data_IF_150440483160
#
_entry.id   IF_150440483160
#
_cell.length_a   1.000
_cell.length_b   1.000
_cell.length_c   1.000
_cell.angle_alpha   90.00
_cell.angle_beta   90.00
_cell.angle_gamma   90.00
#
_symmetry.space_group_name_H-M   'P 1'
#
loop_
_entity.id
_entity.type
_entity.pdbx_description
1 polymer ?
#
# COMPACT_ATOMS: atom_id res chain seq x y z
N UNK A 1 -3.92 28.80 5.79
CA UNK A 1 -4.47 27.35 6.30
C UNK A 1 -5.43 26.95 5.01
N UNK A 2 -4.99 26.60 4.48
CA UNK A 2 -6.01 25.50 3.76
C UNK A 2 -7.13 24.66 4.19
N UNK A 3 -8.30 25.59 4.21
CA UNK A 3 -9.12 24.64 5.08
C UNK A 3 -9.75 23.85 3.94
N UNK A 4 -9.58 22.52 4.26
CA UNK A 4 -9.23 21.38 3.92
C UNK A 4 -10.86 21.20 3.98
N UNK A 5 -11.60 19.93 3.67
CA UNK A 5 -12.55 19.66 4.59
C UNK A 5 -12.40 18.71 5.04
N UNK A 6 -11.11 17.88 5.42
CA UNK A 6 -10.97 16.66 5.89
C UNK A 6 -9.28 17.31 6.78
N UNK A 7 -9.33 16.79 7.92
CA UNK A 7 -8.08 16.14 8.81
C UNK A 7 -7.01 15.06 8.42
N UNK A 8 -6.20 15.31 8.87
CA UNK A 8 -4.73 14.14 8.37
C UNK A 8 -4.53 13.80 9.94
N UNK A 9 -4.39 12.25 9.76
CA UNK A 9 -4.01 12.23 11.63
C UNK A 9 -2.95 10.70 11.07
N UNK A 10 -1.86 10.43 12.05
CA UNK A 10 -1.35 8.82 12.45
C UNK A 10 -1.89 8.60 13.22
N UNK A 11 -2.54 7.50 13.07
CA UNK A 11 -3.32 6.58 13.83
C UNK A 11 -2.10 5.07 14.61
N UNK A 12 -1.69 5.21 15.45
CA UNK A 12 -1.98 3.74 16.16
C UNK A 12 -2.16 2.87 16.09
N UNK A 13 -3.50 2.57 16.48
CA UNK A 13 -4.28 1.66 16.85
C UNK A 13 -5.72 2.10 16.42
N UNK A 14 -6.19 1.66 14.66
CA UNK A 14 -7.91 1.74 15.02
C UNK A 14 -9.21 1.15 15.85
N UNK A 15 -10.22 1.60 15.63
CA UNK A 15 -11.23 0.48 16.65
C UNK A 15 -11.24 -0.16 15.81
N UNK A 16 -12.30 -1.23 15.78
CA UNK A 16 -12.78 -2.66 14.77
C UNK A 16 -13.57 -1.26 14.27
N UNK A 17 -14.22 -0.63 14.55
CA UNK A 17 -15.65 0.00 14.00
C UNK A 17 -14.78 0.86 12.72
N UNK A 18 -13.72 1.87 12.75
CA UNK A 18 -12.40 2.54 11.67
C UNK A 18 -11.63 1.33 10.86
N UNK A 19 -11.54 0.08 11.54
CA UNK A 19 -10.61 -0.91 10.92
C UNK A 19 -11.69 -1.23 9.70
N UNK A 20 -13.07 -1.45 9.98
CA UNK A 20 -14.09 -2.32 8.78
C UNK A 20 -13.88 -0.98 8.32
N UNK A 21 -14.55 0.03 8.65
CA UNK A 21 -14.65 1.40 7.63
C UNK A 21 -14.10 1.64 6.69
N UNK A 22 -12.16 1.27 7.11
CA UNK A 22 -10.94 1.25 6.27
C UNK A 22 -10.82 0.31 4.98
N UNK A 23 -11.27 -1.21 5.71
CA UNK A 23 -11.33 -1.93 4.92
C UNK A 23 -12.72 -1.83 3.60
N UNK A 24 -13.50 -1.55 4.11
CA UNK A 24 -14.41 -1.33 2.72
C UNK A 24 -14.37 -0.40 1.63
N UNK A 25 -13.57 0.65 2.59
CA UNK A 25 -13.50 2.07 1.78
C UNK A 25 -12.01 1.47 0.68
N UNK A 26 -10.95 0.15 1.19
CA UNK A 26 -10.29 -0.12 0.39
C UNK A 26 -10.82 -1.13 -0.55
N UNK A 27 -11.77 -1.77 -0.72
CA UNK A 27 -12.52 -2.50 -1.56
C UNK A 27 -13.12 -1.77 -2.55
N UNK A 28 -13.40 -0.51 -2.19
CA UNK A 28 -14.36 0.13 -3.31
C UNK A 28 -13.15 0.88 -3.80
N UNK A 29 -11.77 1.61 -3.15
CA UNK A 29 -11.02 2.14 -4.06
C UNK A 29 -9.61 1.50 -5.05
N UNK A 30 -9.96 -0.11 -4.49
CA UNK A 30 -9.42 -0.87 -5.12
C UNK A 30 -10.05 -2.15 -6.30
N UNK A 31 -10.79 -1.64 -6.39
CA UNK A 31 -12.14 -2.73 -7.79
C UNK A 31 -12.00 -2.48 -8.64
N UNK A 32 -10.97 -1.49 -9.39
CA UNK A 32 -10.02 -2.31 -10.58
C UNK A 32 -8.96 -2.45 -10.78
N UNK A 33 -8.13 -2.83 -9.29
CA UNK A 33 -6.45 -3.52 -9.31
C UNK A 33 -6.42 -4.78 -9.61
N UNK A 34 -5.17 -5.05 -11.02
CA UNK A 34 -5.09 -6.55 -11.15
C UNK A 34 -4.07 -7.00 -10.26
N UNK A 35 -3.52 -6.41 -9.33
CA UNK A 35 -2.66 -7.16 -8.24
C UNK A 35 -3.69 -7.44 -6.73
N UNK A 36 -4.65 -7.16 -6.81
CA UNK A 36 -6.15 -6.99 -5.60
C UNK A 36 -6.67 -8.50 -6.15
N UNK A 37 -6.58 -8.19 -7.56
CA UNK A 37 -7.43 -9.29 -8.50
C UNK A 37 -6.56 -10.38 -7.90
N UNK A 38 -5.33 -10.91 -8.32
CA UNK A 38 -4.81 -11.64 -8.80
C UNK A 38 -4.11 -12.37 -7.20
N UNK A 39 -4.03 -11.15 -6.00
CA UNK A 39 -3.96 -12.05 -4.75
C UNK A 39 -5.06 -12.31 -4.40
N UNK A 40 -6.33 -12.28 -4.62
CA UNK A 40 -7.23 -12.93 -4.31
C UNK A 40 -8.00 -14.39 -5.01
N UNK A 41 -7.34 -14.35 -5.91
CA UNK A 41 -7.73 -14.95 -7.12
C UNK A 41 -9.01 -15.06 -7.65
N UNK A 42 -9.69 -13.14 -7.80
CA UNK A 42 -10.36 -13.30 -8.50
C UNK A 42 -11.60 -13.29 -7.56
N UNK A 43 -11.45 -13.76 -6.20
CA UNK A 43 -12.24 -13.93 -5.51
C UNK A 43 -12.74 -12.70 -4.35
N UNK A 44 -13.68 -12.15 -4.84
CA UNK A 44 -14.14 -10.74 -3.93
C UNK A 44 -14.28 -10.83 -2.33
N UNK A 45 -14.97 -12.07 -1.67
CA UNK A 45 -14.91 -12.08 -0.63
C UNK A 45 -13.74 -12.02 0.42
N UNK A 46 -12.65 -12.48 -0.42
CA UNK A 46 -11.21 -12.52 0.21
C UNK A 46 -10.31 -10.91 0.03
N UNK A 47 -11.07 -9.82 -0.33
CA UNK A 47 -10.54 -8.57 -0.48
C UNK A 47 -10.19 -8.10 0.84
N UNK A 48 -11.35 -8.76 1.38
CA UNK A 48 -11.96 -7.80 3.01
C UNK A 48 -10.73 -8.16 3.75
N UNK A 49 -10.64 -9.44 3.85
CA UNK A 49 -9.62 -10.59 4.76
C UNK A 49 -8.26 -9.69 4.58
N UNK A 50 -7.82 -10.13 3.02
CA UNK A 50 -6.41 -9.24 2.22
C UNK A 50 -6.51 -7.72 3.24
N UNK A 51 -7.17 -6.69 3.14
CA UNK A 51 -6.85 -5.50 3.54
C UNK A 51 -6.91 -5.81 5.12
N UNK A 52 -7.56 -6.45 5.80
CA UNK A 52 -7.54 -6.58 7.22
C UNK A 52 -6.38 -6.61 7.20
N UNK A 53 -5.46 -7.83 7.20
CA UNK A 53 -4.11 -8.40 7.33
C UNK A 53 -3.17 -7.46 7.02
N UNK A 54 -3.16 -6.53 5.49
CA UNK A 54 -2.46 -5.69 5.67
C UNK A 54 -2.17 -4.31 6.84
N UNK A 55 -3.75 -3.77 7.21
CA UNK A 55 -3.53 -2.78 7.62
C UNK A 55 -3.24 -3.45 9.53
N UNK A 56 -3.56 -4.19 9.59
CA UNK A 56 -2.93 -4.71 11.01
C UNK A 56 -1.94 -5.04 11.36
N UNK A 57 -1.14 -5.27 10.09
CA UNK A 57 0.48 -5.86 10.22
C UNK A 57 1.05 -4.09 10.14
N UNK A 58 0.44 -3.44 9.37
CA UNK A 58 0.63 -2.09 9.41
C UNK A 58 0.96 -1.16 10.60
N UNK A 59 -0.43 -1.65 11.51
CA UNK A 59 -0.26 -0.73 12.75
C UNK A 59 0.45 -1.97 13.81
N UNK A 60 0.83 -2.82 13.73
CA UNK A 60 2.24 -3.27 14.74
C UNK A 60 3.37 -3.27 14.31
N UNK A 61 3.75 -3.03 13.09
CA UNK A 61 5.30 -2.56 12.18
C UNK A 61 5.49 -1.33 11.68
N UNK A 62 4.50 -0.68 11.05
CA UNK A 62 4.26 0.29 10.49
C UNK A 62 4.00 1.70 10.74
N UNK A 63 3.17 2.60 9.99
CA UNK A 63 2.80 3.58 10.26
C UNK A 63 1.16 3.61 9.54
N UNK A 64 0.24 3.89 10.46
CA UNK A 64 -0.86 4.02 9.23
C UNK A 64 -1.59 5.73 10.01
N UNK A 65 -1.96 6.46 8.58
CA UNK A 65 -2.02 7.66 8.06
C UNK A 65 -3.50 7.87 7.69
N UNK A 66 -4.48 8.53 8.30
CA UNK A 66 -5.41 8.56 7.88
C UNK A 66 -6.42 10.01 7.25
N UNK A 67 -7.08 10.15 6.45
CA UNK A 67 -7.76 11.32 6.11
C UNK A 67 -8.99 11.27 6.84
N UNK A 68 -10.06 12.06 7.76
CA UNK A 68 -10.85 12.33 7.96
C UNK A 68 -11.72 13.20 8.04
N UNK A 69 -12.96 13.48 7.38
CA UNK A 69 -13.77 13.82 6.90
C UNK A 69 -14.13 14.80 8.64
N UNK A 70 -14.08 16.24 7.91
CA UNK A 70 -14.66 17.13 9.46
C UNK A 70 -16.06 16.72 10.11
N UNK A 71 -16.79 17.06 9.19
CA UNK A 71 -18.00 17.60 9.31
C UNK A 71 -18.95 15.78 9.43
N UNK A 72 -18.11 14.51 9.20
CA UNK A 72 -18.59 13.75 9.42
C UNK A 72 -17.78 12.49 10.50
N UNK A 73 -16.78 12.50 10.56
CA UNK A 73 -15.98 12.12 11.37
C UNK A 73 -15.69 11.00 10.23
N UNK A 74 -16.33 10.33 9.28
CA UNK A 74 -15.87 9.11 8.06
C UNK A 74 -14.32 9.26 7.87
N UNK A 75 -13.99 8.31 7.47
CA UNK A 75 -12.87 7.82 7.07
C UNK A 75 -12.60 8.25 5.61
N UNK A 76 -11.91 9.12 5.10
CA UNK A 76 -11.91 9.77 3.77
C UNK A 76 -10.74 9.04 2.80
N UNK A 77 -9.51 8.52 3.18
CA UNK A 77 -8.18 8.14 2.77
C UNK A 77 -7.92 7.22 3.96
N UNK A 78 -6.56 6.68 3.54
CA UNK A 78 -5.62 5.74 4.25
C UNK A 78 -4.56 5.57 3.33
N UNK A 79 -2.83 5.62 4.13
CA UNK A 79 -1.87 4.93 3.48
C UNK A 79 -1.51 4.61 4.97
N UNK A 80 -1.10 3.33 3.89
CA UNK A 80 -0.08 2.40 5.32
C UNK A 80 1.92 2.19 4.46
N UNK A 81 2.55 2.64 5.51
CA UNK A 81 3.81 3.39 5.12
C UNK A 81 4.38 1.75 6.57
N UNK A 82 5.71 1.45 5.75
CA UNK A 82 7.02 1.09 6.74
C UNK A 82 8.33 1.95 6.54
N UNK A 83 8.41 2.32 7.97
CA UNK A 83 9.79 3.06 8.12
C UNK A 83 10.86 2.34 7.96
N UNK A 84 12.33 2.73 7.51
CA UNK A 84 13.64 1.73 7.35
C UNK A 84 13.41 0.96 9.02
N UNK A 85 13.64 -0.47 8.16
CA UNK A 85 14.14 -1.03 9.69
C UNK A 85 12.67 -2.34 9.50
N UNK A 86 11.67 -2.15 9.02
CA UNK A 86 9.90 -2.64 9.03
C UNK A 86 9.57 -2.72 7.32
N UNK A 87 9.02 -4.29 7.09
CA UNK A 87 8.81 -4.74 5.77
C UNK A 87 7.12 -4.89 6.49
N UNK A 88 6.35 -5.32 5.57
CA UNK A 88 5.23 -6.28 5.35
C UNK A 88 5.03 -7.32 5.55
N UNK A 89 4.81 -8.19 6.29
CA UNK A 89 4.55 -9.23 6.80
C UNK A 89 5.84 -10.25 6.85
N UNK A 90 6.87 -9.46 7.07
CA UNK A 90 8.05 -10.32 7.43
C UNK A 90 8.64 -10.98 8.65
N UNK A 91 7.70 -10.71 9.56
CA UNK A 91 7.67 -11.82 10.57
C UNK A 91 5.97 -12.76 10.82
N UNK A 92 6.53 -13.31 11.98
CA UNK A 92 5.11 -14.41 12.68
C UNK A 92 3.99 -13.55 13.02
N UNK A 93 4.93 -12.66 13.70
CA UNK A 93 3.68 -11.75 14.53
C UNK A 93 3.00 -11.10 13.91
N UNK A 94 3.67 -10.34 12.45
CA UNK A 94 2.79 -9.75 11.38
C UNK A 94 1.55 -10.92 10.78
N UNK A 95 2.64 -11.95 10.50
CA UNK A 95 1.75 -12.68 9.85
C UNK A 95 0.51 -13.34 10.21
N UNK A 96 0.56 -13.66 11.66
CA UNK A 96 -0.66 -14.16 12.79
C UNK A 96 -1.98 -13.16 12.75
N UNK A 97 -1.76 -11.86 12.28
CA UNK A 97 -2.84 -10.75 12.13
C UNK A 97 -3.78 -10.94 10.95
N UNK A 98 -3.45 -11.67 10.42
CA UNK A 98 -4.55 -12.19 9.18
C UNK A 98 -4.04 -12.76 7.71
N UNK A 99 -2.59 -12.48 7.75
CA UNK A 99 -2.15 -13.31 6.37
C UNK A 99 -2.40 -14.69 6.29
N UNK A 100 -1.77 -15.52 7.48
CA UNK A 100 -1.72 -16.66 7.48
C UNK A 100 -3.88 -17.47 7.30
N UNK A 101 -4.40 -17.07 8.11
CA UNK A 101 -6.12 -17.28 7.87
C UNK A 101 -6.57 -16.59 6.20
N UNK A 102 -5.59 -15.59 5.87
CA UNK A 102 -6.13 -15.32 4.43
C UNK A 102 -5.60 -16.46 3.51
N UNK A 103 -4.51 -16.54 3.59
CA UNK A 103 -3.78 -18.22 2.95
C UNK A 103 -4.70 -19.05 2.73
N UNK A 104 -4.68 -19.62 3.61
CA UNK A 104 -5.43 -20.72 3.98
C UNK A 104 -6.75 -20.83 2.87
N UNK A 105 -7.63 -19.37 2.90
CA UNK A 105 -8.67 -19.35 2.31
C UNK A 105 -8.75 -19.22 0.54
N UNK A 106 -7.47 -19.46 0.30
CA UNK A 106 -7.16 -18.66 -1.28
C UNK A 106 -7.30 -20.95 -2.00
N UNK A 107 -7.70 -20.57 -2.75
CA UNK A 107 -7.33 -21.71 -3.64
C UNK A 107 -6.45 -22.40 -3.77
N UNK A 108 -6.10 -23.50 -4.39
CA UNK A 108 -4.65 -24.42 -3.98
C UNK A 108 -3.50 -23.45 -5.17
N UNK A 109 -4.23 -23.40 -6.21
CA UNK A 109 -3.36 -22.75 -7.16
C UNK A 109 -2.67 -21.49 -6.73
N UNK A 110 -3.71 -20.39 -6.05
CA UNK A 110 -3.77 -19.27 -6.04
C UNK A 110 -2.61 -19.53 -4.71
N UNK A 111 -2.72 -19.75 -3.92
CA UNK A 111 -1.65 -20.27 -2.71
C UNK A 111 -0.19 -20.43 -3.11
N UNK A 112 -0.41 -21.32 -4.02
CA UNK A 112 0.74 -21.61 -4.38
C UNK A 112 2.07 -20.63 -5.05
N UNK A 113 1.41 -20.00 -5.70
CA UNK A 113 1.15 -18.74 -6.36
C UNK A 113 2.07 -17.34 -5.26
N UNK A 114 1.71 -17.27 -4.24
CA UNK A 114 1.95 -16.44 -3.31
C UNK A 114 3.33 -16.79 -2.51
N UNK A 115 3.02 -17.97 -2.27
CA UNK A 115 3.75 -18.82 -1.79
C UNK A 115 5.37 -18.85 -2.44
N UNK A 116 5.04 -19.40 -3.59
CA UNK A 116 6.64 -19.46 -4.22
C UNK A 116 6.57 -18.81 -5.51
N UNK A 117 5.90 -17.60 -5.70
CA UNK A 117 6.22 -16.49 -7.25
C UNK A 117 6.33 -15.19 -6.51
N UNK A 118 4.90 -14.69 -5.59
CA UNK A 118 4.72 -13.17 -5.49
C UNK A 118 6.05 -12.83 -5.23
N UNK A 119 6.54 -12.95 -4.07
CA UNK A 119 7.87 -12.34 -3.41
C UNK A 119 9.30 -12.42 -4.34
N UNK A 120 9.02 -14.08 -5.07
CA UNK A 120 10.43 -14.03 -5.58
C UNK A 120 10.59 -13.55 -7.28
N UNK A 121 9.37 -13.29 -7.73
CA UNK A 121 9.41 -12.72 -9.08
C UNK A 121 10.09 -11.45 -8.84
N UNK A 122 9.44 -10.62 -8.14
CA UNK A 122 9.71 -9.33 -8.19
C UNK A 122 10.98 -8.99 -7.27
N UNK A 123 11.55 -9.64 -6.64
CA UNK A 123 12.81 -9.04 -5.80
C UNK A 123 13.67 -8.73 -6.11
N UNK A 124 14.53 -9.36 -7.30
CA UNK A 124 15.75 -9.30 -8.19
C UNK A 124 15.02 -7.70 -9.34
N UNK A 125 13.98 -7.54 -9.33
CA UNK A 125 13.14 -5.93 -9.85
C UNK A 125 13.58 -4.48 -8.88
N UNK A 126 12.83 -4.78 -7.89
CA UNK A 126 12.54 -4.01 -7.06
C UNK A 126 14.28 -3.63 -6.76
N UNK A 127 14.87 -4.84 -6.03
CA UNK A 127 16.09 -4.89 -5.42
C UNK A 127 17.07 -3.21 -6.54
N UNK A 128 17.00 -3.34 -8.16
CA UNK A 128 17.85 -2.88 -9.19
C UNK A 128 16.97 -1.80 -9.02
N UNK A 129 15.92 -1.30 -8.46
CA UNK A 129 15.15 -0.04 -8.97
C UNK A 129 15.60 0.77 -7.52
N UNK A 130 15.36 0.23 -6.44
CA UNK A 130 15.73 0.81 -5.58
C UNK A 130 17.56 0.79 -5.21
N UNK A 131 18.38 0.28 -5.90
CA UNK A 131 19.79 0.86 -5.57
C UNK A 131 20.39 1.73 -6.01
N UNK A 132 21.26 2.26 -5.35
CA UNK A 132 21.61 1.61 -3.66
C UNK A 132 20.81 1.29 -2.25
N UNK A 133 19.87 1.71 -2.00
CA UNK A 133 19.15 1.48 -1.41
C UNK A 133 18.38 0.06 -1.50
N UNK A 134 17.65 -0.15 -0.56
CA UNK A 134 16.78 -1.43 -0.52
C UNK A 134 15.51 -1.42 0.31
N UNK A 135 15.02 -2.43 -0.08
CA UNK A 135 13.34 -1.91 0.91
C UNK A 135 13.44 -1.79 2.40
N UNK A 136 14.02 -2.62 2.90
CA UNK A 136 14.37 -2.27 4.59
C UNK A 136 14.95 -1.20 4.83
N UNK A 137 15.94 -0.53 4.29
CA UNK A 137 16.55 0.85 4.24
C UNK A 137 15.51 1.98 3.64
N UNK A 138 14.52 2.09 3.15
CA UNK A 138 13.63 3.12 2.48
C UNK A 138 12.93 3.06 3.28
N UNK A 139 11.69 4.23 3.40
CA UNK A 139 9.93 4.40 3.47
C UNK A 139 9.33 3.69 2.34
N UNK A 140 8.83 2.61 2.63
CA UNK A 140 8.05 1.89 1.72
C UNK A 140 6.11 1.72 2.05
N UNK A 141 5.73 2.63 0.69
CA UNK A 141 4.18 2.69 0.51
C UNK A 141 3.82 1.52 0.38
N UNK A 142 3.35 1.01 0.97
CA UNK A 142 2.38 -0.95 0.48
C UNK A 142 0.90 -0.57 -0.04
N UNK A 143 0.35 0.54 0.79
CA UNK A 143 -1.13 0.56 0.42
C UNK A 143 -1.29 1.84 0.46
N UNK A 144 -2.02 2.61 -0.47
CA UNK A 144 -2.76 4.31 -0.35
C UNK A 144 -4.11 4.25 -1.23
N UNK A 145 -5.09 4.36 -0.20
CA UNK A 145 -6.23 4.61 -0.65
C UNK A 145 -7.27 5.70 -0.26
N UNK A 146 -7.92 6.16 -1.45
CA UNK A 146 -8.98 7.61 -1.10
C UNK A 146 -10.48 6.73 -1.47
N UNK A 147 -11.46 6.68 -0.33
CA UNK A 147 -12.90 6.20 -0.96
C UNK A 147 -13.37 7.39 -2.32
N UNK A 148 -13.64 6.77 -3.15
CA UNK A 148 -14.01 6.95 -4.55
C UNK A 148 -14.59 8.56 -4.73
N UNK A 149 -15.62 8.41 -3.63
CA UNK A 149 -16.38 9.86 -3.25
C UNK A 149 -15.41 11.04 -2.45
N UNK A 150 -14.66 11.25 -2.32
CA UNK A 150 -13.32 11.93 -2.25
C UNK A 150 -12.12 11.50 -2.45
N UNK A 151 -12.20 11.21 -3.94
CA UNK A 151 -11.24 11.24 -4.79
C UNK A 151 -10.68 13.27 -5.43
N UNK A 152 -9.90 12.96 -5.80
CA UNK A 152 -9.29 14.41 -6.79
C UNK A 152 -9.55 15.93 -5.85
N UNK A 153 -9.81 15.09 -4.72
CA UNK A 153 -9.60 16.64 -3.66
C UNK A 153 -8.17 16.69 -2.74
N UNK A 154 -7.22 16.42 -3.10
CA UNK A 154 -5.28 16.39 -2.74
C UNK A 154 -5.62 15.24 -1.89
N UNK A 155 -6.74 14.45 -1.14
CA UNK A 155 -5.90 13.47 -0.13
C UNK A 155 -5.28 12.79 0.15
N UNK A 156 -4.89 11.71 -1.07
CA UNK A 156 -3.26 10.98 -1.51
C UNK A 156 -2.33 11.83 -1.52
N UNK A 157 -2.27 13.00 -2.21
CA UNK A 157 -0.92 13.91 -2.24
C UNK A 157 -0.51 14.59 -0.70
N UNK A 158 -1.63 14.94 0.28
CA UNK A 158 -1.50 15.31 1.31
C UNK A 158 -1.00 14.12 2.16
N UNK A 159 -1.78 12.83 2.09
CA UNK A 159 -1.14 11.47 3.03
C UNK A 159 0.16 11.22 2.52
N UNK A 160 0.81 11.86 1.52
CA UNK A 160 2.27 11.31 0.73
C UNK A 160 3.46 12.22 1.90
N UNK A 161 2.52 13.52 1.51
CA UNK A 161 3.30 14.77 2.18
C UNK A 161 3.40 14.78 3.71
N UNK A 162 2.78 13.96 4.62
CA UNK A 162 2.94 13.59 5.53
C UNK A 162 4.14 12.91 5.98
N UNK A 163 4.06 11.78 5.04
CA UNK A 163 6.07 10.98 5.49
C UNK A 163 6.88 11.89 4.95
N UNK A 164 7.14 12.55 3.97
CA UNK A 164 7.87 13.20 3.46
C UNK A 164 8.67 14.45 4.13
N UNK A 165 8.14 14.74 4.87
CA UNK A 165 8.03 16.08 6.05
C UNK A 165 8.50 15.06 6.97
N UNK A 166 8.45 14.01 7.50
CA UNK A 166 8.88 12.84 8.32
C UNK A 166 10.04 12.29 8.28
N UNK A 167 10.25 11.85 6.83
CA UNK A 167 11.56 11.36 6.08
C UNK A 167 12.36 12.14 6.07
N UNK A 168 13.89 11.64 6.66
CA UNK A 168 14.92 12.22 6.77
C UNK A 168 15.43 12.61 5.14
N UNK A 169 15.98 13.72 5.33
CA UNK A 169 17.06 13.59 3.67
C UNK A 169 17.61 12.59 3.44
N UNK A 170 18.02 12.09 4.11
CA UNK A 170 18.74 10.56 3.93
C UNK A 170 18.31 9.21 3.47
N UNK A 171 16.93 9.22 3.57
CA UNK A 171 15.80 8.00 3.40
C UNK A 171 15.29 8.58 2.02
N UNK A 172 14.70 7.20 1.53
CA UNK A 172 14.21 7.71 0.60
C UNK A 172 12.61 7.43 0.72
N UNK A 173 11.38 7.55 -0.36
CA UNK A 173 9.99 7.06 -0.49
C UNK A 173 9.85 6.14 -1.64
N UNK A 174 9.74 4.65 -1.61
CA UNK A 174 9.65 4.09 -2.62
C UNK A 174 8.43 3.26 -2.42
N UNK A 175 7.81 3.39 -3.89
CA UNK A 175 6.24 2.23 -4.18
C UNK A 175 6.72 1.81 -4.81
N UNK A 176 5.25 0.49 -5.46
CA UNK A 176 5.05 -0.53 -6.82
C UNK A 176 3.82 0.07 -7.11
N UNK A 177 3.51 0.26 -7.97
CA UNK A 177 2.07 0.15 -8.10
C UNK A 177 1.67 -0.43 -10.00
N UNK A 178 0.39 -1.06 -10.18
CA UNK A 178 -0.02 -2.02 -11.28
C UNK A 178 -0.68 -1.53 -12.23
N UNK A 179 -0.95 0.02 -12.02
CA UNK A 179 -1.98 0.40 -13.37
C UNK A 179 -1.33 2.01 -13.66
N UNK A 180 -1.57 2.21 -14.94
CA UNK A 180 -1.02 3.59 -15.73
C UNK A 180 -1.70 4.85 -15.41
N UNK A 181 -2.67 4.56 -14.35
CA UNK A 181 -3.42 5.89 -14.37
C UNK A 181 -2.57 6.02 -12.87
N UNK A 182 -1.78 5.19 -12.29
CA UNK A 182 -1.37 5.19 -10.81
C UNK A 182 0.30 5.69 -11.17
N UNK A 183 0.82 5.34 -12.69
CA UNK A 183 2.08 5.95 -12.88
C UNK A 183 2.22 7.58 -13.20
N UNK A 184 0.60 7.98 -13.95
CA UNK A 184 0.40 9.14 -14.24
C UNK A 184 0.64 10.11 -12.62
N UNK A 185 -0.08 9.39 -11.54
CA UNK A 185 -0.10 10.17 -10.53
C UNK A 185 1.25 10.31 -9.65
N UNK A 186 2.07 8.99 -9.68
CA UNK A 186 3.39 9.69 -8.95
C UNK A 186 4.20 10.33 -9.82
N UNK A 187 4.36 10.25 -11.30
CA UNK A 187 5.11 11.01 -11.70
C UNK A 187 4.95 12.39 -11.70
N UNK A 188 3.44 12.97 -11.13
CA UNK A 188 2.84 14.41 -10.99
C UNK A 188 2.86 14.52 -9.75
N UNK A 189 3.36 14.00 -8.76
CA UNK A 189 3.84 13.68 -7.12
C UNK A 189 5.30 14.05 -6.96
N UNK A 190 5.36 14.07 -8.28
CA UNK A 190 7.46 14.27 -8.68
C UNK A 190 8.01 12.97 -7.68
N UNK A 191 7.41 12.02 -8.05
CA UNK A 191 8.32 10.60 -8.24
C UNK A 191 9.16 10.08 -9.04
N UNK A 192 10.59 9.75 -8.94
CA UNK A 192 11.55 9.20 -10.14
C UNK A 192 10.66 7.41 -10.62
N UNK A 193 10.39 7.79 -11.68
CA UNK A 193 9.98 6.46 -12.06
C UNK A 193 11.46 5.12 -12.53
N UNK A 194 11.00 4.42 -12.06
CA UNK A 194 12.53 3.27 -11.69
C UNK A 194 12.49 1.95 -12.72
N UNK A 195 11.46 2.03 -13.45
CA UNK A 195 11.19 0.88 -14.90
C UNK A 195 10.13 0.10 -14.30
N UNK A 196 9.63 -1.13 -14.76
CA UNK A 196 8.41 -1.85 -14.70
C UNK A 196 9.36 -3.70 -14.52
N UNK A 197 8.29 -4.34 -14.41
CA UNK A 197 8.37 -5.52 -14.17
C UNK A 197 7.05 -6.52 -14.50
N UNK A 198 7.24 -7.43 -15.12
CA UNK A 198 6.48 -8.71 -15.62
C UNK A 198 6.36 -9.18 -14.07
N UNK A 199 5.05 -9.25 -12.98
CA UNK A 199 4.50 -10.01 -12.41
C UNK A 199 3.91 -11.60 -13.15
N UNK A 200 4.28 -12.45 -13.28
CA UNK A 200 3.41 -13.75 -13.21
C UNK A 200 2.31 -13.90 -12.58
N UNK A 201 1.42 -14.62 -12.99
CA UNK A 201 -0.33 -14.80 -12.25
C UNK A 201 -0.22 -16.01 -12.54
N UNK A 202 -1.55 -16.71 -11.45
CA UNK A 202 -1.52 -17.79 -12.06
C UNK A 202 -2.53 -17.98 -13.33
N UNK A 203 -3.14 -17.13 -13.63
CA UNK A 203 -3.83 -17.06 -15.15
C UNK A 203 -3.11 -17.16 -16.36
N UNK A 204 -1.57 -16.92 -16.26
CA UNK A 204 -0.63 -16.94 -17.46
C UNK A 204 -0.54 -15.47 -18.36
N UNK A 205 -1.90 -14.36 -17.85
CA UNK A 205 -1.25 -13.31 -18.28
C UNK A 205 -0.55 -12.42 -17.31
N UNK A 206 0.85 -12.07 -17.07
CA UNK A 206 1.32 -11.55 -16.18
C UNK A 206 0.30 -10.09 -15.82
N UNK A 207 1.04 -9.58 -14.87
CA UNK A 207 0.57 -7.63 -14.51
C UNK A 207 1.98 -7.32 -14.64
N UNK A 208 1.58 -5.71 -14.97
CA UNK A 208 3.06 -4.54 -15.06
C UNK A 208 2.99 -4.29 -13.79
N UNK A 209 3.95 -4.45 -12.75
CA UNK A 209 4.99 -3.54 -11.74
C UNK A 209 5.41 -2.43 -12.02
N UNK A 210 5.04 -1.44 -11.65
CA UNK A 210 6.02 0.08 -12.15
C UNK A 210 6.93 0.16 -10.26
N UNK A 211 7.84 0.26 -10.80
CA UNK A 211 8.56 0.88 -9.23
C UNK A 211 8.84 2.64 -9.60
N UNK A 212 8.30 3.30 -8.08
CA UNK A 212 8.51 4.90 -8.06
C UNK A 212 9.59 4.80 -6.83
N UNK A 213 10.49 6.07 -6.61
CA UNK A 213 11.12 6.46 -5.83
C UNK A 213 11.57 8.29 -5.78
N UNK A 214 11.18 8.51 -4.25
CA UNK A 214 11.17 10.10 -4.38
C UNK A 214 12.58 10.17 -3.25
N UNK A 215 13.16 11.28 -3.07
CA UNK A 215 14.25 11.58 -1.47
C UNK A 215 13.17 11.74 -0.70
N UNK A 216 13.65 12.00 0.56
CA UNK A 216 12.77 12.69 1.37
C UNK A 216 13.49 14.38 1.42
N UNK A 217 12.23 14.74 1.96
CA UNK A 217 12.37 16.53 2.04
C UNK A 217 14.11 16.91 2.95
N UNK A 218 14.61 17.89 2.47
CA UNK A 218 15.58 18.49 2.71
C UNK A 218 15.70 19.41 3.93
N UNK A 219 15.51 19.67 5.58
CA UNK A 219 15.10 20.14 6.37
C UNK A 219 16.55 21.68 6.21
#
# INVERSE_FOLDING_TARGET
MNDFPYKLSIVDQLTESQLDESVMMCIRGYVASPSINVMTGGNKSLEGPLFRAMIRACQLAGKVYIATIIATGAIAGLALWFPPGQVLWENDAQRNLGLNQFLESLSPKTRDWWINTYGSALAPFVKTALSPHTIENCWYLNCICVDPKYQRQGIATNLIKMVEQEAMSTSILALCTDTDENVAVYKALQFEYKGEAPLPTPEDEPINVHCFTKPGERV
#
